data_IF_420825941777
#
_entry.id   IF_420825941777
#
_cell.length_a   1.000
_cell.length_b   1.000
_cell.length_c   1.000
_cell.angle_alpha   90.00
_cell.angle_beta   90.00
_cell.angle_gamma   90.00
#
_symmetry.space_group_name_H-M   'P 1'
#
loop_
_entity.id
_entity.type
_entity.pdbx_description
1 polymer ?
#
# COMPACT_ATOMS: atom_id res chain seq x y z
N UNK A 1 12.05 -11.30 -3.46
CA UNK A 1 11.99 -10.62 -4.50
C UNK A 1 11.71 -11.45 -6.09
N UNK A 2 13.72 -11.72 -5.77
CA UNK A 2 14.50 -12.41 -6.91
C UNK A 2 13.28 -13.76 -7.59
N UNK A 3 12.85 -14.61 -6.40
CA UNK A 3 12.45 -15.49 -7.27
C UNK A 3 10.62 -15.34 -7.48
N UNK A 4 10.11 -14.88 -7.25
CA UNK A 4 8.79 -14.19 -7.59
C UNK A 4 8.99 -13.32 -9.17
N UNK A 5 9.90 -12.87 -9.47
CA UNK A 5 10.10 -12.70 -10.87
C UNK A 5 10.17 -13.83 -11.79
N UNK A 6 10.80 -15.18 -10.95
CA UNK A 6 11.47 -16.01 -12.22
C UNK A 6 10.02 -17.10 -12.37
N UNK A 7 9.18 -16.95 -12.04
CA UNK A 7 8.23 -17.87 -12.05
C UNK A 7 6.67 -17.24 -12.88
N UNK A 8 6.50 -15.37 -12.92
CA UNK A 8 5.56 -14.82 -14.15
C UNK A 8 6.33 -14.08 -15.12
N UNK A 9 6.06 -14.18 -16.42
CA UNK A 9 6.78 -13.03 -17.06
C UNK A 9 6.30 -12.04 -17.02
N UNK A 10 7.15 -10.72 -16.61
CA UNK A 10 6.88 -9.59 -16.36
C UNK A 10 6.30 -9.01 -17.43
N UNK A 11 5.11 -8.58 -17.36
CA UNK A 11 4.47 -7.64 -18.66
C UNK A 11 5.05 -6.36 -18.98
N UNK A 12 5.90 -6.63 -20.23
CA UNK A 12 6.17 -5.24 -20.34
C UNK A 12 5.93 -4.33 -21.65
N UNK A 13 4.46 -4.77 -22.08
CA UNK A 13 3.69 -4.16 -22.83
C UNK A 13 2.19 -4.53 -22.68
N UNK A 14 1.47 -3.14 -22.10
CA UNK A 14 0.10 -3.27 -22.24
C UNK A 14 -0.76 -4.10 -23.26
N UNK A 15 -1.52 -5.40 -22.69
CA UNK A 15 -2.30 -5.41 -23.25
C UNK A 15 -3.46 -4.97 -23.95
N UNK A 16 -3.62 -4.70 -25.31
CA UNK A 16 -5.17 -3.93 -26.01
C UNK A 16 -6.46 -4.37 -24.70
N UNK A 17 -6.98 -3.41 -24.42
CA UNK A 17 -8.03 -4.14 -23.90
C UNK A 17 -8.07 -4.81 -22.30
N UNK A 18 -6.99 -4.21 -21.51
CA UNK A 18 -6.40 -4.93 -20.04
C UNK A 18 -7.11 -3.92 -19.65
N UNK A 19 -8.44 -3.96 -18.48
CA UNK A 19 -9.29 -3.10 -17.73
C UNK A 19 -8.82 -2.22 -16.35
N UNK A 20 -7.71 -2.78 -16.06
CA UNK A 20 -6.90 -2.54 -15.11
C UNK A 20 -5.56 -1.78 -15.24
N UNK A 21 -5.90 -0.48 -15.65
CA UNK A 21 -4.23 0.50 -15.70
C UNK A 21 -3.93 0.34 -14.06
N UNK A 22 -4.35 0.04 -13.10
CA UNK A 22 -3.49 -0.10 -12.02
C UNK A 22 -2.47 -1.29 -11.98
N UNK A 23 -2.74 -2.36 -12.61
CA UNK A 23 -1.97 -3.71 -12.66
C UNK A 23 -0.50 -2.83 -13.11
N UNK A 24 -0.68 -1.81 -14.55
CA UNK A 24 0.48 -1.36 -14.93
C UNK A 24 1.34 -0.52 -14.37
N UNK A 25 1.13 0.16 -13.30
CA UNK A 25 1.48 0.98 -12.47
C UNK A 25 2.41 -0.16 -11.28
N UNK A 26 1.78 -0.85 -10.64
CA UNK A 26 2.76 -1.94 -10.05
C UNK A 26 3.64 -2.99 -10.78
N UNK A 27 3.75 -3.41 -12.06
CA UNK A 27 4.16 -3.90 -13.16
C UNK A 27 5.76 -3.13 -13.25
N UNK A 28 5.30 -1.41 -13.46
CA UNK A 28 6.33 -0.58 -13.96
C UNK A 28 7.22 -0.94 -11.92
N UNK A 29 6.82 -0.82 -11.16
CA UNK A 29 7.90 -0.76 -9.60
C UNK A 29 8.72 -2.26 -9.80
N UNK A 30 7.62 -3.32 -10.18
CA UNK A 30 8.58 -4.23 -10.25
C UNK A 30 9.88 -4.52 -11.23
N UNK A 31 9.62 -3.58 -12.34
CA UNK A 31 10.65 -3.36 -13.45
C UNK A 31 11.67 -2.63 -12.97
N UNK A 32 11.56 -1.68 -12.16
CA UNK A 32 12.39 -1.19 -11.11
C UNK A 32 13.31 -1.58 -10.62
N UNK A 33 12.44 -2.51 -9.33
CA UNK A 33 13.39 -3.76 -8.77
C UNK A 33 13.87 -5.06 -9.47
N UNK A 34 13.69 -5.16 -10.96
CA UNK A 34 14.60 -6.09 -11.37
C UNK A 34 15.62 -5.27 -11.97
N UNK A 35 15.81 -4.07 -12.16
CA UNK A 35 17.03 -3.45 -13.13
C UNK A 35 16.46 -3.36 -14.09
N UNK A 36 14.95 -3.22 -14.78
CA UNK A 36 14.99 -2.95 -16.20
C UNK A 36 13.94 -1.33 -16.06
N UNK A 37 14.55 -0.16 -15.64
CA UNK A 37 14.08 1.48 -15.53
C UNK A 37 13.50 1.82 -17.11
N UNK A 38 14.35 1.53 -17.97
CA UNK A 38 13.78 1.86 -19.55
C UNK A 38 12.28 0.89 -19.67
N UNK A 39 12.04 -0.30 -19.29
CA UNK A 39 10.47 -0.80 -19.62
C UNK A 39 9.78 -0.49 -18.75
N UNK A 40 10.28 0.05 -17.50
CA UNK A 40 9.51 1.00 -16.52
C UNK A 40 8.60 2.11 -16.82
N UNK A 41 9.15 2.94 -17.27
CA UNK A 41 9.50 4.28 -17.65
C UNK A 41 8.53 3.69 -18.90
N UNK A 42 8.55 3.01 -20.09
CA UNK A 42 7.75 3.05 -20.96
C UNK A 42 6.32 2.82 -20.69
N UNK A 43 5.97 1.74 -19.85
CA UNK A 43 4.70 1.73 -19.45
C UNK A 43 4.16 2.39 -18.58
N UNK A 44 4.55 3.54 -17.50
CA UNK A 44 4.18 4.70 -16.77
C UNK A 44 3.88 5.66 -18.15
N UNK A 45 4.89 5.88 -19.27
CA UNK A 45 4.73 7.03 -20.11
C UNK A 45 3.29 6.46 -20.93
N UNK A 46 2.59 5.26 -21.35
CA UNK A 46 1.65 4.76 -21.93
C UNK A 46 0.60 4.26 -20.83
N UNK A 47 0.77 4.85 -19.76
CA UNK A 47 -0.12 4.10 -18.94
C UNK A 47 -1.11 5.54 -18.35
N UNK A 48 -2.61 5.18 -18.97
CA UNK A 48 -4.26 6.46 -18.43
C UNK A 48 -4.00 6.52 -17.08
N UNK A 49 -3.60 7.46 -16.54
CA UNK A 49 -3.65 8.06 -15.36
C UNK A 49 -5.57 8.74 -14.85
N UNK A 50 -6.22 7.84 -14.25
CA UNK A 50 -7.55 7.99 -14.43
C UNK A 50 -7.87 8.46 -12.26
N UNK A 51 -9.11 8.95 -12.06
CA UNK A 51 -9.34 9.26 -10.69
C UNK A 51 -9.60 7.96 -10.01
N UNK A 52 -8.64 7.65 -9.12
CA UNK A 52 -9.09 6.81 -8.18
C UNK A 52 -8.31 7.04 -7.11
N UNK A 53 -8.31 5.94 -5.65
CA UNK A 53 -7.69 6.18 -4.52
C UNK A 53 -6.71 5.52 -5.17
N UNK A 54 -6.31 4.49 -5.88
CA UNK A 54 -5.28 3.79 -5.63
C UNK A 54 -4.10 4.23 -6.57
N UNK A 55 -4.42 5.24 -7.78
CA UNK A 55 -3.18 5.70 -8.84
C UNK A 55 -2.91 6.88 -8.09
N UNK A 56 -3.10 7.51 -6.99
CA UNK A 56 -2.31 8.29 -6.84
C UNK A 56 -1.62 8.00 -5.57
N UNK A 57 -1.82 7.08 -4.74
CA UNK A 57 -0.71 6.63 -3.73
C UNK A 57 0.35 6.06 -4.93
N UNK A 58 -0.12 4.66 -5.46
CA UNK A 58 0.88 4.20 -6.62
C UNK A 58 1.91 5.56 -7.14
N UNK A 59 1.28 6.33 -8.05
CA UNK A 59 2.33 7.21 -8.49
C UNK A 59 3.21 8.03 -7.58
N UNK A 60 2.54 7.97 -6.19
CA UNK A 60 3.41 8.70 -5.07
C UNK A 60 4.64 8.16 -4.72
N UNK A 61 4.48 6.35 -4.62
CA UNK A 61 4.96 5.37 -3.98
C UNK A 61 6.52 5.55 -5.20
N UNK A 62 5.86 5.46 -6.62
CA UNK A 62 7.07 5.72 -8.16
C UNK A 62 8.08 6.70 -7.69
N UNK A 63 7.38 7.98 -7.24
CA UNK A 63 8.11 9.44 -7.32
C UNK A 63 9.22 9.23 -5.83
N UNK A 64 8.74 8.90 -5.27
CA UNK A 64 9.64 8.42 -3.21
C UNK A 64 10.71 7.52 -4.11
N UNK A 65 10.16 6.60 -4.40
CA UNK A 65 11.34 5.10 -4.48
C UNK A 65 12.29 5.16 -5.76
N UNK A 66 11.54 5.51 -6.80
CA UNK A 66 12.54 5.53 -8.19
C UNK A 66 12.66 6.95 -8.78
N UNK A 67 12.70 8.10 -7.96
CA UNK A 67 12.98 9.55 -8.45
C UNK A 67 14.29 9.15 -9.50
N UNK A 68 15.16 8.90 -8.99
CA UNK A 68 16.52 8.86 -10.05
C UNK A 68 16.88 7.81 -10.97
N UNK A 69 15.58 7.07 -11.30
CA UNK A 69 15.67 6.59 -12.44
C UNK A 69 14.12 6.51 -13.04
N UNK A 70 13.70 7.90 -13.01
CA UNK A 70 12.53 8.02 -13.42
C UNK A 70 13.17 9.02 -14.99
N UNK A 71 12.49 8.73 -15.99
CA UNK A 71 12.48 9.76 -17.43
C UNK A 71 11.99 11.31 -16.93
N UNK A 72 12.51 11.68 -17.46
CA UNK A 72 12.00 13.61 -16.85
C UNK A 72 10.85 13.44 -17.58
N UNK A 73 9.98 13.44 -18.77
CA UNK A 73 8.67 13.45 -18.81
C UNK A 73 7.60 12.18 -17.70
N UNK A 74 8.03 11.17 -17.58
CA UNK A 74 7.65 10.32 -16.71
C UNK A 74 7.51 11.01 -15.16
N UNK A 75 8.95 11.43 -14.71
CA UNK A 75 8.25 12.01 -13.26
C UNK A 75 7.40 13.46 -13.35
N UNK A 76 7.58 13.87 -14.70
CA UNK A 76 6.76 15.21 -14.45
C UNK A 76 4.96 15.05 -15.12
N UNK A 77 4.96 13.66 -15.89
CA UNK A 77 3.40 13.17 -15.44
C UNK A 77 2.83 12.74 -14.25
N UNK A 78 3.90 12.24 -13.69
CA UNK A 78 3.41 11.39 -12.43
C UNK A 78 3.03 12.89 -10.83
N UNK A 79 3.94 13.67 -10.91
CA UNK A 79 3.57 14.73 -10.21
C UNK A 79 2.68 15.81 -10.41
N UNK A 80 2.23 15.94 -12.04
CA UNK A 80 1.47 16.82 -12.11
C UNK A 80 -0.29 16.23 -11.44
N UNK A 81 0.19 14.72 -11.96
CA UNK A 81 -1.14 13.31 -11.40
C UNK A 81 -1.29 13.72 -10.01
N UNK A 82 -0.42 13.48 -9.57
CA UNK A 82 -0.13 13.36 -7.79
C UNK A 82 -0.84 14.93 -7.10
N UNK A 83 -0.44 15.47 -7.53
CA UNK A 83 -1.13 17.10 -7.45
C UNK A 83 -2.49 17.26 -7.26
N UNK A 84 -2.68 17.27 -8.48
CA UNK A 84 -4.30 17.14 -9.21
C UNK A 84 -5.05 16.11 -8.67
N UNK A 85 -4.38 15.66 -7.72
CA UNK A 85 -5.18 14.40 -6.95
C UNK A 85 -5.09 14.43 -5.40
N UNK A 86 -4.25 15.59 -5.07
CA UNK A 86 -4.37 15.93 -3.69
C UNK A 86 -5.52 16.53 -2.81
N UNK A 87 -6.63 17.14 -4.02
CA UNK A 87 -7.72 17.59 -3.48
C UNK A 87 -8.91 16.74 -3.12
N UNK A 88 -8.88 15.81 -3.95
CA UNK A 88 -9.25 14.37 -3.91
C UNK A 88 -8.93 13.52 -2.46
N UNK A 89 -7.95 13.28 -2.37
CA UNK A 89 -7.21 12.64 -1.22
C UNK A 89 -7.66 13.41 0.07
N UNK A 90 -7.54 14.76 0.22
CA UNK A 90 -8.18 15.80 0.66
C UNK A 90 -9.48 15.48 1.67
N UNK A 91 -10.43 15.15 0.88
CA UNK A 91 -11.98 15.13 0.64
C UNK A 91 -12.03 14.46 1.91
N UNK A 92 -13.26 14.90 2.62
CA UNK A 92 -13.78 13.97 3.47
C UNK A 92 -14.75 12.80 3.37
N UNK A 93 -15.05 12.71 2.32
CA UNK A 93 -15.45 11.71 1.78
C UNK A 93 -14.02 10.29 1.73
N UNK A 94 -13.49 10.38 2.05
CA UNK A 94 -11.81 9.86 1.42
C UNK A 94 -11.26 9.68 3.14
N UNK A 95 -11.62 9.21 4.86
CA UNK A 95 -11.40 9.27 5.57
C UNK A 95 -11.01 7.98 6.14
N UNK A 96 -9.68 7.84 7.23
CA UNK A 96 -9.23 6.43 7.42
C UNK A 96 -10.40 5.64 8.53
N UNK A 97 -11.45 6.45 9.29
CA UNK A 97 -12.41 5.87 9.68
C UNK A 97 -13.98 5.67 9.09
N UNK A 98 -13.74 5.85 7.52
CA UNK A 98 -14.80 5.49 7.12
C UNK A 98 -14.97 4.06 6.45
N UNK A 99 -16.13 3.97 5.89
CA UNK A 99 -16.70 2.08 5.69
C UNK A 99 -15.59 1.21 4.62
N UNK A 100 -14.50 1.92 4.03
CA UNK A 100 -13.40 1.84 3.12
C UNK A 100 -12.09 2.56 3.74
N UNK A 101 -11.18 1.82 4.95
CA UNK A 101 -10.14 2.21 5.02
C UNK A 101 -8.96 2.36 4.24
N UNK A 102 -9.33 1.01 3.29
CA UNK A 102 -8.22 1.02 2.45
C UNK A 102 -8.39 2.41 1.48
N UNK A 103 -8.89 3.19 1.11
CA UNK A 103 -9.22 4.10 0.72
C UNK A 103 -8.86 5.89 1.79
N UNK A 104 -8.97 5.16 2.64
CA UNK A 104 -8.35 6.56 3.63
C UNK A 104 -6.90 6.22 3.54
N UNK A 105 -6.70 5.40 4.07
CA UNK A 105 -4.94 4.97 4.39
C UNK A 105 -4.56 5.12 2.59
N UNK A 106 -5.02 4.55 1.93
CA UNK A 106 -4.30 5.22 0.66
C UNK A 106 -3.95 6.69 0.85
N UNK A 107 -5.24 7.50 0.97
CA UNK A 107 -5.06 8.79 0.77
C UNK A 107 -4.38 9.50 2.33
N UNK A 108 -4.24 9.03 2.92
CA UNK A 108 -3.05 8.99 4.36
C UNK A 108 -1.79 9.43 3.43
N UNK A 109 -1.65 8.28 2.76
CA UNK A 109 -0.11 8.08 2.40
C UNK A 109 0.45 9.28 1.48
N UNK A 110 -0.87 9.45 0.44
CA UNK A 110 -0.56 10.04 -0.31
C UNK A 110 -0.52 12.06 0.35
N UNK A 111 -1.32 12.05 1.17
CA UNK A 111 -1.54 13.13 2.06
C UNK A 111 -0.16 13.23 2.44
N UNK A 112 0.26 12.52 3.42
CA UNK A 112 2.04 12.88 4.06
C UNK A 112 3.15 12.87 3.40
N UNK A 113 3.09 11.94 2.23
CA UNK A 113 4.05 11.52 1.36
C UNK A 113 4.65 12.74 0.43
N UNK A 114 3.77 13.13 -0.43
CA UNK A 114 3.42 14.02 -1.76
C UNK A 114 2.96 15.26 -0.62
N UNK A 115 2.65 15.63 0.30
CA UNK A 115 2.09 16.84 0.72
C UNK A 115 3.40 17.19 1.34
N UNK A 116 4.28 16.63 1.93
CA UNK A 116 5.72 16.67 2.57
C UNK A 116 6.77 17.07 1.23
N UNK A 117 6.57 16.12 0.47
CA UNK A 117 7.56 16.47 -0.89
C UNK A 117 7.72 17.36 -1.63
N UNK A 118 6.12 17.85 -2.14
CA UNK A 118 6.02 19.14 -2.95
C UNK A 118 5.61 20.28 -1.99
N UNK A 119 6.32 20.03 -0.53
CA UNK A 119 6.06 21.78 0.39
C UNK A 119 4.50 22.12 0.12
N UNK A 120 3.63 21.30 0.49
CA UNK A 120 1.89 21.86 0.87
C UNK A 120 2.06 21.21 1.97
N UNK A 121 2.50 21.84 3.25
CA UNK A 121 2.42 22.27 4.49
C UNK A 121 0.86 21.61 4.59
N UNK A 122 -0.49 22.14 3.89
CA UNK A 122 -2.03 22.34 4.63
C UNK A 122 -2.32 20.60 3.95
N UNK A 123 -1.59 19.85 3.33
CA UNK A 123 -2.16 18.70 2.79
C UNK A 123 -1.35 17.80 3.99
N UNK A 124 0.38 17.77 4.12
CA UNK A 124 0.69 17.03 4.99
C UNK A 124 0.23 17.22 6.91
N UNK A 125 0.27 18.23 6.88
CA UNK A 125 -0.55 18.97 8.37
C UNK A 125 -2.29 17.98 8.37
N UNK A 126 -3.04 17.90 7.18
CA UNK A 126 -3.92 17.10 7.19
C UNK A 126 -3.93 15.72 7.29
N UNK A 127 -2.99 14.93 6.73
CA UNK A 127 -2.22 13.89 6.60
C UNK A 127 -2.24 13.68 8.51
N UNK A 128 -1.16 14.19 9.38
CA UNK A 128 -0.69 14.19 10.56
C UNK A 128 -2.40 13.96 11.21
N UNK A 129 -2.57 14.39 11.60
CA UNK A 129 -4.31 14.58 11.69
C UNK A 129 -5.37 13.13 11.89
N UNK A 130 -5.32 13.26 10.24
CA UNK A 130 -6.35 11.81 10.00
C UNK A 130 -5.09 10.50 10.75
N UNK A 131 -3.68 10.52 10.49
CA UNK A 131 -3.00 9.74 11.46
C UNK A 131 -3.14 9.50 12.78
N UNK A 132 -3.09 10.74 13.55
CA UNK A 132 -4.28 10.79 14.64
C UNK A 132 -5.09 10.00 15.27
N UNK A 133 -6.05 10.10 14.10
CA UNK A 133 -7.65 9.90 14.68
C UNK A 133 -7.38 8.57 13.72
N UNK A 134 -6.74 7.60 12.85
CA UNK A 134 -6.66 6.32 12.72
C UNK A 134 -6.25 5.68 14.11
N UNK A 135 -4.61 6.56 14.95
CA UNK A 135 -4.60 5.53 16.12
C UNK A 135 -5.00 5.56 17.04
N UNK A 136 -6.21 6.66 17.28
CA UNK A 136 -7.34 6.92 17.92
C UNK A 136 -8.27 5.40 17.81
N UNK A 137 -8.77 5.22 16.46
CA UNK A 137 -9.40 4.18 15.97
C UNK A 137 -8.94 2.97 16.86
N UNK A 138 -7.27 2.86 16.19
CA UNK A 138 -6.95 1.49 17.04
C UNK A 138 -6.92 1.51 18.44
N UNK A 139 -6.76 2.46 19.00
CA UNK A 139 -6.98 2.55 20.57
C UNK A 139 -8.35 2.35 20.97
N UNK A 140 -9.38 2.06 20.51
CA UNK A 140 -10.70 2.17 20.64
C UNK A 140 -10.87 1.16 20.57
N UNK A 141 -10.78 0.69 19.22
CA UNK A 141 -11.67 -0.71 18.60
C UNK A 141 -10.21 -1.88 18.08
N UNK A 142 -8.87 -1.96 18.57
CA UNK A 142 -8.05 -2.59 17.87
C UNK A 142 -7.58 -2.96 16.83
N UNK A 143 -8.73 -2.91 15.58
CA UNK A 143 -8.80 -2.71 14.06
C UNK A 143 -9.06 -1.64 13.56
N UNK A 144 -9.45 -1.92 12.00
CA UNK A 144 -10.08 -1.38 11.28
C UNK A 144 -11.36 -1.71 10.98
N UNK A 145 -12.12 -0.60 9.83
CA UNK A 145 -13.44 -1.35 9.78
C UNK A 145 -13.68 -2.52 9.15
N UNK A 146 -12.59 -2.65 8.08
CA UNK A 146 -12.28 -3.53 6.79
C UNK A 146 -11.72 -4.73 7.65
N UNK A 147 -12.49 -4.96 9.13
CA UNK A 147 -11.09 -6.13 9.69
C UNK A 147 -11.64 -7.53 9.31
N UNK A 148 -10.46 -8.30 9.38
CA UNK A 148 -10.46 -10.01 9.03
C UNK A 148 -10.64 -9.91 7.10
N UNK A 149 -10.76 -8.70 6.54
CA UNK A 149 -11.14 -8.61 5.76
C UNK A 149 -10.44 -9.54 3.92
N UNK A 150 -10.14 -10.16 3.32
CA UNK A 150 -8.88 -11.13 3.01
C UNK A 150 -8.54 -10.37 1.42
N UNK A 151 -9.23 -9.25 1.09
CA UNK A 151 -9.25 -8.45 -0.03
C UNK A 151 -8.06 -7.04 0.66
N UNK A 152 -8.60 -6.46 1.52
CA UNK A 152 -8.55 -5.15 1.85
C UNK A 152 -7.41 -4.80 3.26
N UNK A 153 -7.41 -6.06 4.30
CA UNK A 153 -6.12 -6.27 4.72
C UNK A 153 -4.84 -6.66 4.65
N UNK A 154 -4.39 -7.21 3.42
CA UNK A 154 -3.73 -7.12 3.06
C UNK A 154 -2.88 -5.46 2.42
N UNK A 155 -4.07 -4.79 1.96
CA UNK A 155 -4.25 -3.34 1.50
C UNK A 155 -3.52 -2.43 2.28
N UNK A 156 -4.47 -3.04 3.78
CA UNK A 156 -4.26 -1.72 4.58
C UNK A 156 -2.47 -1.61 5.19
N UNK A 157 -2.44 -3.09 5.46
CA UNK A 157 -1.09 -3.72 6.12
C UNK A 157 0.35 -2.93 5.26
N UNK A 158 -0.28 -3.42 3.70
CA UNK A 158 1.02 -2.48 3.04
C UNK A 158 1.15 -1.08 2.91
N UNK A 159 -0.15 -0.49 3.13
CA UNK A 159 -0.23 1.27 2.90
C UNK A 159 0.49 1.85 4.43
N UNK A 160 0.12 0.95 5.64
CA UNK A 160 0.60 1.32 6.73
C UNK A 160 1.82 1.20 6.74
N UNK A 161 3.02 -0.10 6.19
CA UNK A 161 4.15 -0.28 5.80
C UNK A 161 4.91 0.83 5.10
N UNK A 162 3.82 0.86 4.04
CA UNK A 162 4.71 2.00 3.11
C UNK A 162 4.96 3.57 3.46
N UNK A 163 3.79 3.84 4.87
CA UNK A 163 4.13 5.00 5.50
C UNK A 163 5.56 5.44 6.64
N UNK A 164 5.26 4.02 7.32
CA UNK A 164 5.98 3.73 8.36
C UNK A 164 7.14 3.95 7.52
N UNK A 165 7.85 3.25 6.40
CA UNK A 165 9.31 3.14 5.70
C UNK A 165 9.52 4.52 5.15
N UNK A 166 8.54 5.34 4.12
CA UNK A 166 8.74 6.11 3.38
C UNK A 166 8.12 7.86 4.00
N UNK A 167 7.52 8.20 4.95
CA UNK A 167 6.86 9.13 5.41
C UNK A 167 8.30 10.07 6.34
N UNK A 168 8.40 11.10 5.85
CA UNK A 168 9.69 12.03 6.10
C UNK A 168 9.76 12.44 7.35
N UNK A 169 8.98 12.27 8.37
CA UNK A 169 9.12 12.37 10.03
C UNK A 169 8.98 10.77 10.48
N UNK A 170 9.77 11.38 11.04
CA UNK A 170 10.27 9.40 12.31
C UNK A 170 9.00 9.54 12.79
N UNK A 171 8.32 10.35 13.71
CA UNK A 171 7.06 10.54 14.75
C UNK A 171 5.68 9.37 13.92
N UNK A 172 5.80 10.53 12.75
CA UNK A 172 4.47 9.77 11.39
C UNK A 172 5.10 8.10 11.70
N UNK A 173 6.80 8.25 10.98
CA UNK A 173 6.74 6.45 10.59
C UNK A 173 6.63 5.18 11.72
N UNK A 174 6.74 5.65 13.03
CA UNK A 174 6.64 4.77 14.32
C UNK A 174 5.10 5.04 14.62
N UNK A 175 4.60 5.76 14.73
CA UNK A 175 2.83 5.88 14.81
C UNK A 175 2.37 4.76 13.56
N UNK A 176 2.64 5.34 12.59
CA UNK A 176 1.69 4.03 11.36
C UNK A 176 2.95 2.36 11.56
N UNK A 177 4.13 2.18 11.84
CA UNK A 177 4.53 0.76 12.35
C UNK A 177 3.53 0.66 13.46
N UNK A 178 3.37 0.97 14.55
CA UNK A 178 2.71 0.94 15.85
C UNK A 178 0.92 0.40 14.92
N UNK A 179 0.69 1.19 14.48
CA UNK A 179 -0.53 0.55 13.31
C UNK A 179 -0.75 -0.85 12.70
N UNK A 180 0.31 -0.68 11.88
CA UNK A 180 0.65 -1.90 10.86
C UNK A 180 0.76 -3.23 11.87
N UNK A 181 1.83 -3.13 12.86
CA UNK A 181 2.08 -4.33 14.32
C UNK A 181 0.69 -4.39 14.71
N UNK A 182 -0.29 -3.44 15.27
CA UNK A 182 -1.45 -3.74 15.55
C UNK A 182 -2.15 -4.96 14.43
N UNK A 183 -2.19 -4.55 12.97
CA UNK A 183 -3.16 -5.28 12.21
C UNK A 183 -2.46 -6.62 11.85
N UNK A 184 -1.02 -6.60 12.24
CA UNK A 184 -0.43 -8.05 11.80
C UNK A 184 -0.93 -8.84 13.49
N UNK A 185 -1.04 -8.55 14.55
CA UNK A 185 -1.71 -9.25 15.43
C UNK A 185 -2.77 -9.92 15.20
N UNK A 186 -3.66 -8.49 14.63
CA UNK A 186 -5.62 -9.30 14.41
C UNK A 186 -5.04 -10.81 13.13
N UNK A 187 -4.28 -10.21 11.63
CA UNK A 187 -3.75 -11.26 11.06
C UNK A 187 -3.49 -12.92 11.76
N UNK A 188 -2.82 -12.84 12.48
CA UNK A 188 -1.92 -13.75 13.04
C UNK A 188 -3.08 -14.71 14.05
N UNK A 189 -4.09 -13.66 14.96
CA UNK A 189 -4.78 -13.88 15.91
C UNK A 189 -5.60 -14.53 15.32
N UNK A 190 -6.39 -14.83 14.19
CA UNK A 190 -7.36 -15.03 13.39
C UNK A 190 -6.92 -16.42 12.17
N UNK A 191 -5.58 -16.66 12.16
CA UNK A 191 -5.10 -17.67 11.40
C UNK A 191 -5.34 -18.90 12.02
N UNK A 192 -5.53 -20.06 11.48
CA UNK A 192 -5.65 -21.45 11.89
C UNK A 192 -4.85 -22.18 11.02
N UNK A 193 -3.61 -22.89 11.60
CA UNK A 193 -2.04 -22.88 10.96
C UNK A 193 -2.67 -24.27 10.55
N UNK A 194 -3.46 -25.46 11.08
CA UNK A 194 -4.08 -26.90 10.70
C UNK A 194 -4.32 -26.70 9.22
N UNK A 195 -5.23 -25.82 8.85
CA UNK A 195 -6.35 -25.86 7.93
C UNK A 195 -5.26 -24.59 6.80
N UNK A 196 -4.48 -24.00 7.34
CA UNK A 196 -4.07 -23.13 6.50
C UNK A 196 -4.80 -21.60 5.88
N UNK A 197 -5.47 -21.36 7.09
CA UNK A 197 -7.18 -20.92 6.69
C UNK A 197 -7.00 -19.42 7.85
N UNK A 198 -8.02 -18.00 7.34
CA UNK A 198 -8.02 -17.14 8.06
C UNK A 198 -9.24 -17.32 8.99
N UNK A 199 -9.24 -17.34 10.28
CA UNK A 199 -11.09 -17.39 10.75
C UNK A 199 -11.72 -16.07 10.40
N UNK A 200 -12.76 -16.28 10.34
CA UNK A 200 -13.84 -15.21 10.85
C UNK A 200 -14.58 -14.73 11.53
N UNK A 201 -15.21 -13.80 11.74
CA UNK A 201 -16.00 -13.07 10.42
C UNK A 201 -15.10 -12.40 9.77
N UNK A 202 -15.69 -11.90 8.73
CA UNK A 202 -14.92 -11.37 7.94
C UNK A 202 -15.49 -10.54 7.00
N UNK A 203 -15.17 -9.21 7.31
CA UNK A 203 -15.64 -7.71 6.71
C UNK A 203 -15.14 -7.70 4.97
N UNK A 204 -16.68 -7.27 4.18
CA UNK A 204 -16.09 -7.33 2.43
C UNK A 204 -15.22 -8.59 2.08
N UNK A 205 -15.19 -9.43 2.86
CA UNK A 205 -15.37 -10.85 1.68
C UNK A 205 -16.15 -11.18 0.20
N UNK A 206 -15.72 -10.39 -0.56
CA UNK A 206 -16.64 -10.68 -2.10
C UNK A 206 -17.12 -12.20 -2.43
N UNK A 207 -15.95 -13.43 -2.47
CA UNK A 207 -16.11 -14.32 -2.63
C UNK A 207 -14.79 -15.43 -2.07
N UNK A 208 -15.60 -16.70 -2.36
CA UNK A 208 -14.89 -17.74 -1.00
C UNK A 208 -13.58 -18.05 -1.37
N UNK A 209 -12.89 -17.46 -2.57
CA UNK A 209 -11.63 -18.11 -2.64
C UNK A 209 -10.88 -16.64 -2.96
N UNK A 210 -11.55 -15.56 -2.84
CA UNK A 210 -10.24 -14.71 -1.99
C UNK A 210 -9.86 -15.23 -0.26
N UNK A 211 -10.67 -15.73 0.52
CA UNK A 211 -10.36 -15.91 1.43
C UNK A 211 -8.65 -17.10 1.62
N UNK A 212 -8.74 -17.40 0.56
CA UNK A 212 -7.31 -17.86 0.35
C UNK A 212 -6.10 -16.95 0.45
N UNK A 213 -6.28 -15.53 -0.30
CA UNK A 213 -5.44 -14.67 -1.02
C UNK A 213 -4.45 -13.90 0.25
N UNK A 214 -5.46 -13.21 1.25
CA UNK A 214 -5.20 -12.84 2.80
C UNK A 214 -3.67 -14.11 3.49
N UNK A 215 -4.69 -15.39 3.22
CA UNK A 215 -3.89 -16.37 3.84
C UNK A 215 -2.16 -16.33 3.21
N UNK A 216 -2.12 -16.10 1.83
CA UNK A 216 -0.70 -16.38 1.23
C UNK A 216 0.39 -15.16 1.92
N UNK A 217 -0.57 -13.91 2.49
CA UNK A 217 0.22 -13.00 2.77
C UNK A 217 0.75 -12.92 4.20
N UNK A 218 -0.23 -13.40 5.24
CA UNK A 218 0.13 -14.05 6.51
C UNK A 218 1.15 -15.07 6.68
N UNK A 219 0.56 -16.28 5.87
CA UNK A 219 1.70 -17.24 6.31
C UNK A 219 3.05 -16.83 5.45
N UNK A 220 3.56 -15.99 4.44
CA UNK A 220 4.57 -15.39 4.19
C UNK A 220 5.76 -14.85 5.13
N UNK A 221 4.23 -13.59 6.00
CA UNK A 221 5.03 -13.21 7.18
C UNK A 221 5.43 -13.89 8.63
N UNK A 222 4.22 -15.34 8.89
CA UNK A 222 4.53 -15.97 9.72
C UNK A 222 5.82 -16.58 9.36
N UNK A 223 5.99 -16.81 8.04
CA UNK A 223 7.69 -17.71 7.86
C UNK A 223 9.07 -16.90 7.84
N UNK A 224 8.96 -15.61 7.45
CA UNK A 224 9.54 -14.10 8.05
C UNK A 224 10.15 -14.15 8.95
N UNK A 225 9.10 -14.53 9.77
CA UNK A 225 9.07 -13.80 11.56
C UNK A 225 9.94 -14.97 12.39
N UNK A 226 9.49 -15.97 11.94
CA UNK A 226 9.87 -17.61 11.99
C UNK A 226 11.48 -17.12 11.77
N UNK A 227 11.76 -16.82 10.57
CA UNK A 227 13.62 -17.23 9.94
C UNK A 227 14.13 -16.06 10.76
N UNK A 228 13.51 -14.93 11.18
CA UNK A 228 14.11 -13.60 11.49
C UNK A 228 14.52 -14.17 13.21
N UNK A 229 13.56 -15.08 13.54
CA UNK A 229 13.93 -15.29 14.73
C UNK A 229 14.82 -16.61 14.93
N UNK A 230 15.03 -17.69 13.76
CA UNK A 230 15.60 -18.44 13.96
C UNK A 230 17.56 -17.97 13.67
N UNK A 231 17.54 -16.97 12.97
CA UNK A 231 18.89 -16.37 12.64
C UNK A 231 19.07 -15.13 13.71
N UNK A 232 18.22 -14.44 14.16
CA UNK A 232 18.69 -13.40 15.01
C UNK A 232 18.92 -14.23 16.43
N UNK A 233 19.21 -15.27 17.24
CA UNK A 233 18.64 -15.49 18.57
C UNK A 233 18.64 -14.45 19.19
N UNK A 234 17.14 -14.60 19.89
CA UNK A 234 16.84 -13.57 20.90
C UNK A 234 17.00 -14.70 22.14
N UNK A 235 18.09 -13.72 22.80
CA UNK A 235 18.23 -14.63 24.02
C UNK A 235 17.79 -13.64 25.01
#
# INVERSE_FOLDING_TARGET
>A
LTRLAAHRPIRRQPLAGDPDVRSWAWNAQILFEAGEPAAANEILRRAELYPCEFMPMIQTQILAKYQDRLDADVAEKAETYVRDMLPRAASERIHPSMYNDNFGNMALYVLLVAGSRFGLPEYADLGRIRLEELCDQFRRCGTVMEYGSPTYSPINLYVLAEIANHAPDAEIREKALRCEERLWVEAVTHYHAESGRMAGPYSRAYYIDTVGHAHLAVQRGAELVAQVGEEGGLR
#
